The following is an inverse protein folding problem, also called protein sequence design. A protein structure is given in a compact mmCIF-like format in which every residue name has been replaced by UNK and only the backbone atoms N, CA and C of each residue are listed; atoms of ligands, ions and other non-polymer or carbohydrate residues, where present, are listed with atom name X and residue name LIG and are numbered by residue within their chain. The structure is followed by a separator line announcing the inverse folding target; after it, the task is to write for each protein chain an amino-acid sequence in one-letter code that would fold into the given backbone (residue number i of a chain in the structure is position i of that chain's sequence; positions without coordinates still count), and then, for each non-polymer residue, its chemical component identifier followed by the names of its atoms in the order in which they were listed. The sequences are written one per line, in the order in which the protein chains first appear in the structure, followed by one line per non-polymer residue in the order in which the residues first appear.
data_IF_204018866732
#
_entry.id   IF_204018866732
#
_cell.length_a   1.000
_cell.length_b   1.000
_cell.length_c   1.000
_cell.angle_alpha   90.00
_cell.angle_beta   90.00
_cell.angle_gamma   90.00
#
_symmetry.space_group_name_H-M   'P 1'
#
loop_
_entity.id
_entity.type
_entity.pdbx_description
1 polymer ?
#
# COMPACT_ATOMS: atom_id res chain seq x y z
N UNK A 1 -29.88 -0.91 15.45
CA UNK A 1 -28.54 -0.42 15.43
C UNK A 1 -27.66 -1.62 14.63
N UNK A 2 -27.28 -1.46 13.21
CA UNK A 2 -26.23 -2.55 12.79
C UNK A 2 -24.80 -1.82 12.95
N UNK A 3 -24.06 -3.19 13.67
CA UNK A 3 -22.84 -3.30 14.28
C UNK A 3 -22.11 -2.76 12.85
N UNK A 4 -21.26 -1.34 12.95
CA UNK A 4 -20.17 -1.38 11.72
C UNK A 4 -19.20 -2.15 12.32
N UNK A 5 -19.00 -3.14 11.90
CA UNK A 5 -17.43 -4.60 11.77
C UNK A 5 -16.77 -3.51 11.73
N UNK A 6 -15.78 -3.14 12.61
CA UNK A 6 -14.82 -1.96 12.68
C UNK A 6 -14.23 -2.76 11.86
N UNK A 7 -13.66 -2.21 10.89
CA UNK A 7 -12.72 -2.35 9.60
C UNK A 7 -11.06 -2.43 10.01
N UNK A 8 -10.79 -3.98 9.90
CA UNK A 8 -9.52 -4.97 10.52
C UNK A 8 -8.45 -4.27 9.48
N UNK A 9 -7.20 -3.96 10.58
CA UNK A 9 -5.98 -4.11 9.47
C UNK A 9 -5.61 -5.61 8.74
N UNK A 10 -5.10 -4.46 7.52
CA UNK A 10 -4.88 -5.57 6.65
C UNK A 10 -3.30 -5.50 6.76
N UNK A 11 -3.00 -6.67 6.09
CA UNK A 11 -1.36 -7.09 5.76
C UNK A 11 -0.88 -7.38 4.29
N UNK A 12 -0.31 -6.32 3.98
CA UNK A 12 0.48 -5.80 2.92
C UNK A 12 1.51 -6.11 2.84
N UNK A 13 2.17 -7.41 2.15
CA UNK A 13 3.37 -7.87 1.82
C UNK A 13 3.99 -7.52 0.33
N UNK A 14 5.09 -6.98 0.52
CA UNK A 14 5.98 -6.70 -0.47
C UNK A 14 6.58 -7.85 -1.17
N UNK A 15 6.37 -8.03 -2.47
CA UNK A 15 6.57 -8.73 -3.50
C UNK A 15 7.41 -8.33 -4.44
N UNK A 16 8.93 -8.90 -5.28
CA UNK A 16 9.77 -8.33 -6.35
C UNK A 16 10.01 -9.57 -7.35
N UNK A 17 9.27 -10.43 -7.52
CA UNK A 17 9.32 -11.52 -8.37
C UNK A 17 7.95 -12.02 -7.91
N UNK A 18 7.15 -13.35 -9.23
CA UNK A 18 6.59 -14.03 -9.49
C UNK A 18 6.85 -15.28 -7.99
N UNK A 19 8.06 -15.75 -7.99
CA UNK A 19 8.52 -16.70 -7.00
C UNK A 19 8.05 -16.47 -5.96
N UNK A 20 8.17 -15.02 -5.23
CA UNK A 20 7.69 -14.47 -3.64
C UNK A 20 6.40 -14.53 -4.07
N UNK A 21 5.61 -14.59 -4.58
CA UNK A 21 4.25 -14.83 -4.69
C UNK A 21 3.19 -15.88 -3.55
N UNK A 22 4.02 -17.13 -4.25
CA UNK A 22 3.43 -18.08 -2.90
C UNK A 22 3.31 -18.14 -1.86
N UNK A 23 4.94 -17.03 -1.39
CA UNK A 23 5.29 -17.37 0.31
C UNK A 23 4.51 -16.04 0.44
N UNK A 24 3.96 -15.15 -0.35
CA UNK A 24 3.11 -13.83 0.45
C UNK A 24 1.87 -14.46 1.13
N UNK A 25 1.44 -15.39 -0.65
CA UNK A 25 -0.27 -15.73 0.07
C UNK A 25 -0.15 -17.35 0.81
N UNK A 26 0.70 -18.27 1.07
CA UNK A 26 0.57 -19.19 1.82
C UNK A 26 0.75 -18.22 3.26
N UNK A 27 1.45 -17.72 3.35
CA UNK A 27 1.88 -16.75 5.03
C UNK A 27 0.95 -15.50 5.18
N UNK A 28 -0.41 -15.92 4.35
CA UNK A 28 -1.90 -15.12 4.57
C UNK A 28 -1.34 -13.60 4.68
N UNK A 29 -0.69 -13.16 3.37
CA UNK A 29 -1.23 -11.66 2.66
C UNK A 29 -2.80 -11.53 2.76
N UNK A 30 -2.92 -10.46 2.52
CA UNK A 30 -4.31 -9.93 2.60
C UNK A 30 -4.09 -9.06 1.35
N UNK A 31 -2.83 -8.29 1.11
CA UNK A 31 -2.35 -7.79 0.10
C UNK A 31 -1.15 -7.98 -0.40
N UNK A 32 -0.92 -8.06 -1.73
CA UNK A 32 0.58 -8.63 -2.38
C UNK A 32 0.92 -7.21 -3.00
N UNK A 33 2.14 -6.73 -2.57
CA UNK A 33 2.58 -5.22 -3.34
C UNK A 33 3.63 -5.20 -4.16
N UNK A 34 3.60 -4.77 -5.77
CA UNK A 34 4.37 -5.00 -6.54
C UNK A 34 5.85 -3.77 -6.24
N UNK A 35 7.06 -4.17 -5.68
CA UNK A 35 7.82 -3.25 -5.13
C UNK A 35 9.35 -3.70 -5.65
N UNK A 36 10.37 -2.64 -6.22
CA UNK A 36 12.11 -3.10 -5.94
C UNK A 36 12.64 -2.22 -5.16
N UNK A 37 12.55 -3.27 -3.70
CA UNK A 37 13.36 -2.56 -2.97
C UNK A 37 14.44 -1.99 -3.11
N UNK A 38 15.67 -2.62 -4.05
CA UNK A 38 16.67 -1.80 -4.37
C UNK A 38 17.06 -0.41 -5.61
N UNK A 39 15.59 0.07 -6.05
CA UNK A 39 15.34 0.89 -6.79
C UNK A 39 14.78 2.17 -5.94
N UNK A 40 15.15 2.57 -5.18
CA UNK A 40 14.34 3.32 -4.11
C UNK A 40 13.31 3.34 -2.92
N UNK A 41 12.49 4.06 -2.70
CA UNK A 41 11.47 4.02 -1.45
C UNK A 41 10.32 3.33 -2.30
N UNK A 42 9.87 3.76 -3.10
CA UNK A 42 8.83 3.05 -3.77
C UNK A 42 9.26 2.90 -5.60
N UNK A 43 10.84 1.65 -5.71
CA UNK A 43 10.60 1.32 -6.48
C UNK A 43 10.26 0.47 -7.38
N UNK A 44 10.03 0.94 -9.33
CA UNK A 44 8.98 0.43 -9.40
C UNK A 44 9.43 -1.07 -9.90
N UNK A 45 8.93 -2.21 -10.13
CA UNK A 45 9.25 -3.43 -11.00
C UNK A 45 8.89 -3.17 -12.63
N UNK A 46 9.64 -3.68 -13.47
CA UNK A 46 9.14 -4.25 -14.74
C UNK A 46 7.97 -4.41 -14.99
N UNK A 47 7.12 -4.05 -16.19
CA UNK A 47 5.75 -3.97 -16.43
C UNK A 47 5.30 -5.39 -16.63
N UNK A 48 6.14 -5.78 -17.32
CA UNK A 48 6.41 -7.65 -17.82
C UNK A 48 5.81 -8.44 -16.31
N UNK A 49 7.31 -8.16 -15.62
CA UNK A 49 6.83 -8.94 -14.11
C UNK A 49 5.97 -8.45 -13.33
N UNK A 50 5.74 -7.22 -13.32
CA UNK A 50 4.72 -6.86 -12.79
C UNK A 50 2.87 -7.29 -12.96
N UNK A 51 2.94 -7.74 -14.13
CA UNK A 51 1.77 -8.70 -14.59
C UNK A 51 1.91 -9.59 -14.88
N UNK A 52 3.20 -10.63 -14.78
CA UNK A 52 3.41 -11.94 -14.61
C UNK A 52 3.39 -12.14 -12.83
N UNK A 53 3.26 -11.31 -11.71
CA UNK A 53 3.23 -11.25 -10.40
C UNK A 53 1.52 -11.17 -10.10
N UNK A 54 1.01 -10.34 -11.14
CA UNK A 54 -0.48 -10.42 -11.40
C UNK A 54 -1.43 -11.47 -11.67
N UNK A 55 -0.30 -11.90 -12.89
CA UNK A 55 -1.16 -13.62 -13.29
C UNK A 55 -0.65 -14.80 -11.77
N UNK A 56 0.57 -14.31 -11.22
CA UNK A 56 0.41 -15.75 -10.26
C UNK A 56 -0.48 -14.89 -9.12
N UNK A 57 -0.64 -14.03 -8.37
CA UNK A 57 -1.69 -13.75 -7.71
C UNK A 57 -3.12 -14.60 -8.18
N UNK A 58 -3.61 -14.75 -9.06
CA UNK A 58 -4.84 -15.32 -9.91
C UNK A 58 -6.16 -14.86 -9.13
N UNK A 59 -5.85 -13.13 -8.83
CA UNK A 59 -7.20 -13.19 -8.02
C UNK A 59 -7.28 -12.92 -6.89
N UNK A 60 -6.85 -14.07 -6.01
CA UNK A 60 -6.53 -14.97 -4.31
C UNK A 60 -6.61 -13.53 -3.69
N UNK A 61 -5.90 -12.39 -4.29
CA UNK A 61 -5.41 -11.22 -3.37
C UNK A 61 -6.01 -9.79 -4.33
N UNK A 62 -6.03 -8.71 -3.81
CA UNK A 62 -5.31 -7.74 -4.60
C UNK A 62 -4.27 -7.39 -4.59
N UNK A 63 -3.87 -6.99 -5.66
CA UNK A 63 -2.56 -6.56 -5.76
C UNK A 63 -2.52 -5.05 -6.27
N UNK A 64 -1.03 -4.35 -5.65
CA UNK A 64 -0.81 -2.88 -5.16
C UNK A 64 0.39 -3.09 -6.28
N UNK A 65 0.88 -1.94 -7.03
CA UNK A 65 1.85 -1.57 -7.30
C UNK A 65 2.37 -0.14 -7.95
N UNK A 66 3.73 -0.19 -7.36
CA UNK A 66 4.33 1.85 -7.39
C UNK A 66 4.88 1.88 -9.01
N UNK A 67 4.80 2.85 -8.97
CA UNK A 67 5.07 3.76 -10.16
C UNK A 67 6.70 4.04 -10.53
N UNK A 68 7.71 3.70 -9.36
CA UNK A 68 8.82 4.79 -8.94
C UNK A 68 8.79 5.91 -8.06
N UNK A 69 10.22 5.80 -8.07
CA UNK A 69 10.70 7.10 -7.24
C UNK A 69 10.64 8.32 -8.86
N UNK A 70 10.05 9.18 -8.20
CA UNK A 70 9.36 10.14 -9.52
C UNK A 70 8.81 11.38 -8.96
N UNK A 71 8.35 12.29 -9.77
CA UNK A 71 7.49 13.36 -9.26
C UNK A 71 6.35 13.25 -9.81
N UNK A 72 5.52 13.86 -9.43
CA UNK A 72 4.02 13.00 -9.40
C UNK A 72 3.17 13.71 -10.79
N UNK A 73 4.30 14.48 -11.48
CA UNK A 73 3.95 14.51 -13.00
C UNK A 73 4.80 13.41 -13.89
N UNK A 74 5.23 13.19 -13.47
CA UNK A 74 5.87 11.96 -14.41
C UNK A 74 5.15 10.48 -13.83
N UNK A 75 4.75 10.31 -12.29
CA UNK A 75 4.06 9.86 -12.18
C UNK A 75 2.74 9.36 -12.84
N UNK A 76 1.89 10.48 -13.19
CA UNK A 76 0.56 10.74 -14.20
C UNK A 76 1.07 9.89 -15.10
N UNK A 77 1.71 10.44 -16.16
CA UNK A 77 2.11 9.28 -17.24
C UNK A 77 2.51 7.80 -17.07
N UNK A 78 3.00 7.25 -16.08
CA UNK A 78 3.28 5.86 -15.44
C UNK A 78 1.79 5.46 -15.23
N UNK A 79 0.99 5.58 -14.34
CA UNK A 79 -0.11 5.26 -13.99
C UNK A 79 -1.06 4.64 -14.98
N UNK A 80 -1.22 4.99 -15.80
CA UNK A 80 -2.05 4.17 -16.98
C UNK A 80 -1.16 2.53 -16.93
N UNK A 81 -0.18 2.67 -17.61
CA UNK A 81 0.79 1.36 -18.39
C UNK A 81 0.47 0.21 -16.79
N UNK A 82 1.10 1.18 -15.53
CA UNK A 82 1.23 0.14 -14.50
C UNK A 82 -0.80 -0.51 -14.19
N UNK A 83 -1.70 0.20 -13.99
CA UNK A 83 -2.68 -0.18 -14.08
C UNK A 83 -3.31 -1.28 -14.94
N UNK A 84 -2.30 -1.32 -16.37
CA UNK A 84 -2.85 -2.15 -17.23
C UNK A 84 -2.17 -3.46 -17.28
N UNK A 85 -1.06 -3.73 -15.84
CA UNK A 85 -0.79 -4.95 -15.83
C UNK A 85 -1.54 -5.64 -14.70
N UNK A 86 -2.91 -5.23 -14.54
CA UNK A 86 -3.87 -5.76 -14.17
C UNK A 86 -3.97 -5.71 -12.50
N UNK A 87 -3.28 -4.92 -12.32
CA UNK A 87 -2.88 -4.56 -10.08
C UNK A 87 -5.17 -3.66 -9.94
N UNK A 88 -4.82 -4.50 -8.64
CA UNK A 88 -5.92 -3.33 -8.01
C UNK A 88 -5.91 -1.80 -7.28
N UNK A 89 -4.61 -1.10 -7.53
CA UNK A 89 -4.18 -0.49 -6.82
C UNK A 89 -2.45 -0.01 -7.42
N UNK A 90 -2.85 1.34 -7.82
CA UNK A 90 -1.26 2.28 -8.47
C UNK A 90 -0.78 2.91 -7.23
N UNK A 91 -0.06 2.84 -6.72
CA UNK A 91 0.94 4.00 -5.66
C UNK A 91 1.88 4.74 -6.35
N UNK A 92 1.47 6.20 -6.04
CA UNK A 92 2.30 7.14 -6.33
C UNK A 92 2.68 7.87 -5.26
N UNK A 93 4.22 8.57 -5.06
CA UNK A 93 4.98 8.84 -4.25
C UNK A 93 4.73 10.20 -4.05
N UNK A 94 4.47 10.98 -2.89
CA UNK A 94 4.61 12.71 -2.61
C UNK A 94 5.92 12.86 -2.83
N UNK A 95 7.03 12.91 -3.63
CA UNK A 95 8.01 13.50 -3.25
C UNK A 95 8.17 15.10 -4.11
N UNK A 96 8.87 15.83 -2.97
CA UNK A 96 9.08 16.95 -2.70
C UNK A 96 7.43 17.43 -2.50
N UNK A 97 7.50 18.75 -2.91
CA UNK A 97 5.83 19.36 -3.25
C UNK A 97 5.33 19.69 -4.25
N UNK A 98 3.75 18.76 -4.52
CA UNK A 98 3.25 18.41 -5.50
C UNK A 98 2.20 20.02 -6.00
N UNK A 99 2.48 20.14 -7.16
CA UNK A 99 1.74 21.05 -8.16
C UNK A 99 -0.03 21.00 -8.09
N UNK A 100 -0.76 21.97 -7.96
CA UNK A 100 -1.96 21.85 -8.24
C UNK A 100 -2.23 21.14 -9.18
N UNK A 101 -1.76 21.40 -10.82
CA UNK A 101 -1.53 20.79 -11.87
C UNK A 101 -1.39 19.01 -12.00
N UNK A 102 -0.03 18.84 -10.80
CA UNK A 102 0.51 17.24 -10.99
C UNK A 102 -0.84 16.50 -10.07
N UNK A 103 -1.36 17.10 -9.46
CA UNK A 103 -2.98 16.41 -8.99
C UNK A 103 -3.97 15.93 -10.06
N UNK A 104 -4.28 17.51 -10.75
CA UNK A 104 -4.87 17.22 -11.80
C UNK A 104 -4.83 16.44 -13.10
N UNK A 105 -3.93 16.28 -13.24
CA UNK A 105 -3.00 15.37 -13.86
C UNK A 105 -3.52 13.41 -13.77
N UNK A 106 -3.47 13.63 -12.54
CA UNK A 106 -3.75 12.17 -12.07
C UNK A 106 -5.67 11.91 -11.79
N UNK A 107 -6.41 12.77 -11.63
CA UNK A 107 -7.79 13.05 -11.41
C UNK A 107 -8.65 11.85 -12.89
N UNK A 108 -7.85 12.03 -14.25
CA UNK A 108 -8.82 11.17 -14.95
C UNK A 108 -8.46 10.18 -15.07
N UNK A 109 -7.07 9.42 -14.52
CA UNK A 109 -7.34 7.86 -14.24
C UNK A 109 -8.15 7.60 -12.90
N UNK A 110 -8.44 8.63 -12.07
CA UNK A 110 -9.34 7.74 -10.84
C UNK A 110 -10.33 7.97 -11.59
N UNK A 111 -11.22 8.98 -12.44
CA UNK A 111 -12.47 8.80 -12.92
C UNK A 111 -12.34 7.66 -13.77
N UNK A 112 -11.46 7.17 -14.57
CA UNK A 112 -11.29 5.36 -15.00
C UNK A 112 -12.01 4.02 -14.03
N UNK A 113 -11.32 4.77 -13.01
CA UNK A 113 -12.01 3.27 -11.91
C UNK A 113 -10.39 3.11 -11.59
N UNK A 114 -8.81 3.43 -11.68
CA UNK A 114 -8.17 3.37 -11.53
C UNK A 114 -8.04 3.66 -10.42
N UNK A 115 -7.46 2.77 -9.01
CA UNK A 115 -7.84 3.21 -7.68
C UNK A 115 -5.91 4.04 -7.33
N UNK A 116 -6.16 4.81 -6.82
CA UNK A 116 -4.72 5.51 -6.43
C UNK A 116 -4.54 5.28 -5.35
N UNK A 117 -3.88 5.30 -4.51
CA UNK A 117 -2.89 5.17 -2.68
C UNK A 117 -1.81 6.20 -3.21
N UNK A 118 -1.82 7.42 -2.89
CA UNK A 118 -1.13 8.52 -2.54
C UNK A 118 0.10 7.84 -1.21
N UNK A 119 1.31 7.98 -1.56
CA UNK A 119 2.21 7.66 -0.52
C UNK A 119 2.93 8.92 0.11
N UNK A 120 2.80 9.40 1.28
CA UNK A 120 3.64 10.74 1.81
C UNK A 120 5.04 10.05 2.89
N UNK A 121 5.78 10.91 2.79
CA UNK A 121 7.00 10.18 3.14
C UNK A 121 7.49 10.66 4.90
N UNK A 122 7.03 10.05 5.89
CA UNK A 122 7.78 10.67 7.42
C UNK A 122 8.66 11.13 7.66
N UNK A 123 10.16 10.82 6.64
CA UNK A 123 11.03 11.45 7.12
C UNK A 123 10.96 12.96 6.36
N UNK A 124 10.30 13.23 5.50
CA UNK A 124 9.97 14.49 4.61
C UNK A 124 8.95 15.43 5.29
N UNK A 125 8.96 15.48 6.26
CA UNK A 125 7.61 16.31 6.85
C UNK A 125 6.69 16.45 6.22
N UNK A 126 5.54 15.33 6.45
CA UNK A 126 4.58 15.54 5.63
C UNK A 126 3.31 15.97 5.96
N UNK A 127 2.95 16.87 4.95
CA UNK A 127 1.75 18.41 5.28
C UNK A 127 0.02 17.49 4.81
N UNK A 128 -0.69 17.06 6.23
CA UNK A 128 -1.07 16.56 6.41
C UNK A 128 -2.78 17.40 5.40
N UNK A 129 -2.55 18.64 4.82
CA UNK A 129 -3.32 19.41 4.49
C UNK A 129 -3.71 18.86 2.47
N UNK A 130 -2.46 18.01 2.73
CA UNK A 130 -2.71 17.13 1.23
C UNK A 130 -4.01 15.86 1.09
N UNK A 131 -3.99 15.80 2.08
CA UNK A 131 -5.24 14.52 2.34
C UNK A 131 -6.42 14.74 1.84
N UNK A 132 -7.01 16.00 2.16
CA UNK A 132 -7.98 16.51 1.46
C UNK A 132 -7.87 16.69 0.10
N UNK A 133 -7.19 17.41 -0.76
CA UNK A 133 -6.67 17.31 -2.03
C UNK A 133 -6.96 15.82 -2.62
N UNK A 134 -6.20 15.40 -2.38
CA UNK A 134 -6.17 13.82 -2.25
C UNK A 134 -7.69 13.38 -2.90
N UNK A 135 -8.45 13.05 -1.81
CA UNK A 135 -9.56 13.08 -1.78
C UNK A 135 -10.59 13.62 -2.50
N UNK A 136 -10.37 14.96 -2.86
CA UNK A 136 -10.70 15.63 -3.65
C UNK A 136 -10.35 14.87 -5.43
N UNK A 137 -9.39 14.82 -5.64
CA UNK A 137 -8.90 14.07 -6.70
C UNK A 137 -9.13 12.90 -7.29
N UNK A 138 -9.90 12.11 -5.90
CA UNK A 138 -10.63 10.96 -6.30
C UNK A 138 -9.40 9.85 -6.43
N UNK A 139 -8.59 9.94 -5.20
CA UNK A 139 -7.91 8.90 -4.50
C UNK A 139 -8.86 7.74 -3.64
N UNK A 140 -8.26 6.91 -3.53
CA UNK A 140 -8.48 5.56 -3.24
C UNK A 140 -8.14 5.52 -1.74
N UNK A 141 -7.01 6.18 -1.79
CA UNK A 141 -6.57 6.13 0.48
C UNK A 141 -5.28 6.53 0.04
N UNK A 142 -4.23 6.73 0.69
CA UNK A 142 -3.31 7.09 1.40
C UNK A 142 -2.18 6.45 2.30
N UNK A 143 -0.94 6.23 2.26
CA UNK A 143 -0.37 5.59 3.11
C UNK A 143 1.24 6.39 3.69
N UNK A 144 1.60 6.30 4.72
CA UNK A 144 2.78 6.61 5.51
C UNK A 144 4.03 5.60 4.93
N UNK A 145 4.97 5.71 4.32
CA UNK A 145 5.94 5.31 4.31
C UNK A 145 7.55 5.95 4.87
N UNK A 146 8.55 5.80 4.54
CA UNK A 146 9.81 6.37 4.78
C UNK A 146 10.43 6.41 3.50
N UNK A 147 10.89 7.92 2.72
CA UNK A 147 12.04 7.90 1.70
C UNK A 147 12.99 7.54 2.02
N UNK A 148 14.19 7.92 2.96
CA UNK A 148 15.52 7.37 3.03
C UNK A 148 15.05 6.20 4.10
N UNK A 149 15.59 4.87 4.39
CA UNK A 149 15.05 3.91 4.83
C UNK A 149 17.21 3.90 5.76
N UNK A 150 17.80 4.45 5.67
CA UNK A 150 19.05 4.49 5.91
C UNK A 150 18.92 5.75 7.86
N UNK A 151 17.57 6.49 7.96
CA UNK A 151 17.52 7.54 8.76
C UNK A 151 16.39 6.67 9.31
N UNK A 152 16.09 5.38 9.36
CA UNK A 152 14.99 4.54 10.26
C UNK A 152 14.34 4.35 9.66
N UNK A 153 12.61 3.92 10.53
CA UNK A 153 11.98 3.38 10.43
C UNK A 153 11.16 4.53 10.63
N UNK A 154 9.61 4.50 10.12
CA UNK A 154 8.23 5.31 10.65
C UNK A 154 7.96 5.81 11.97
N UNK A 155 8.23 5.35 13.10
CA UNK A 155 8.15 5.30 14.19
C UNK A 155 9.45 6.48 14.69
N UNK A 156 10.78 6.43 14.10
CA UNK A 156 11.45 6.99 14.34
C UNK A 156 11.64 8.82 14.17
N UNK A 157 10.41 9.02 12.76
CA UNK A 157 9.86 10.37 12.36
C UNK A 157 8.92 10.99 12.58
N UNK A 158 7.97 9.95 13.32
CA UNK A 158 6.49 10.57 13.63
C UNK A 158 6.08 9.21 14.96
N UNK A 159 5.68 10.34 15.67
CA UNK A 159 5.21 9.83 17.40
C UNK A 159 4.15 9.62 17.45
N UNK A 160 3.46 8.55 17.95
CA UNK A 160 2.48 8.01 18.01
C UNK A 160 1.12 9.29 17.81
N UNK A 161 1.26 10.09 18.33
CA UNK A 161 -0.18 10.74 17.81
C UNK A 161 0.04 11.46 16.65
N UNK A 162 1.07 11.37 16.32
CA UNK A 162 1.21 12.60 14.94
C UNK A 162 0.27 11.54 13.69
N UNK A 163 0.96 10.24 13.83
CA UNK A 163 0.33 8.85 13.36
C UNK A 163 -1.21 8.49 13.50
N UNK A 164 -1.94 8.83 14.56
CA UNK A 164 -2.99 8.55 14.91
C UNK A 164 -4.02 9.86 14.28
N UNK A 165 -3.08 11.01 13.99
CA UNK A 165 -4.09 12.14 13.69
C UNK A 165 -3.92 12.04 12.20
N UNK A 166 -2.86 11.90 11.62
CA UNK A 166 -2.82 10.82 9.74
C UNK A 166 -4.32 10.23 9.92
N UNK A 167 -3.81 8.74 9.98
CA UNK A 167 -5.21 7.55 10.26
C UNK A 167 -6.22 9.05 9.94
N UNK A 168 -6.71 9.79 11.88
CA UNK A 168 -7.93 10.19 11.61
C UNK A 168 -8.42 11.02 10.11
N UNK A 169 -7.56 11.95 9.67
CA UNK A 169 -7.49 12.34 8.82
C UNK A 169 -7.94 11.78 7.83
N UNK A 170 -7.06 10.98 7.17
CA UNK A 170 -7.48 10.37 5.75
C UNK A 170 -9.34 9.84 6.12
N UNK A 171 -9.60 9.21 6.97
CA UNK A 171 -10.66 8.59 7.21
C UNK A 171 -11.97 9.35 7.09
N UNK A 172 -11.48 11.12 7.80
CA UNK A 172 -12.38 11.91 7.30
C UNK A 172 -12.87 12.39 6.66
N UNK A 173 -12.26 12.06 5.38
CA UNK A 173 -11.64 11.88 4.05
C UNK A 173 -12.75 11.19 3.13
N UNK A 174 -12.38 10.01 3.64
CA UNK A 174 -13.05 8.31 3.02
C UNK A 174 -11.98 7.70 2.41
N UNK A 175 -10.52 8.09 2.52
CA UNK A 175 -9.56 7.71 2.35
C UNK A 175 -9.11 6.36 3.21
N UNK A 176 -8.74 4.94 2.75
CA UNK A 176 -7.79 3.95 2.87
C UNK A 176 -6.41 4.98 3.55
N UNK A 177 -6.40 4.27 4.60
CA UNK A 177 -4.93 4.89 5.64
C UNK A 177 -4.39 3.80 5.79
N UNK A 178 -2.97 3.45 5.34
CA UNK A 178 -1.95 3.11 5.67
C UNK A 178 -0.64 3.59 6.42
N UNK A 179 0.12 2.21 6.63
CA UNK A 179 1.45 2.54 7.32
C UNK A 179 2.22 1.95 7.38
N UNK A 180 3.87 2.17 6.54
CA UNK A 180 4.97 1.05 6.22
C UNK A 180 6.03 1.77 6.56
N UNK A 181 7.07 1.82 6.02
CA UNK A 181 8.31 2.45 6.49
C UNK A 181 9.45 2.08 7.81
N UNK A 182 9.87 0.43 6.96
CA UNK A 182 11.00 -0.01 7.89
C UNK A 182 10.02 -0.86 9.17
N UNK A 183 8.95 -1.25 8.76
CA UNK A 183 8.44 -1.15 10.36
C UNK A 183 9.08 -2.92 10.65
N UNK A 184 9.12 -3.15 11.70
CA UNK A 184 9.29 -4.33 12.35
C UNK A 184 8.23 -5.40 13.33
N UNK A 185 8.55 -5.79 13.86
CA UNK A 185 7.20 -6.99 14.51
C UNK A 185 6.83 -6.34 16.05
N UNK A 186 8.01 -5.33 16.83
CA UNK A 186 7.54 -4.68 17.54
C UNK A 186 6.70 -3.45 17.20
N UNK A 187 6.63 -2.79 15.67
CA UNK A 187 6.11 -1.56 15.42
C UNK A 187 4.94 -2.14 15.25
N UNK A 188 4.45 -3.43 14.57
CA UNK A 188 3.42 -4.01 14.11
C UNK A 188 2.32 -4.09 15.80
N UNK A 189 2.91 -4.40 17.25
CA UNK A 189 2.34 -4.42 18.40
C UNK A 189 2.12 -3.21 18.51
N UNK A 190 2.78 -2.06 18.90
CA UNK A 190 2.75 -0.74 18.75
C UNK A 190 1.82 -0.22 17.71
N UNK A 191 1.55 0.00 16.68
CA UNK A 191 0.59 0.41 15.70
C UNK A 191 -0.73 0.02 15.39
N UNK A 192 -1.24 -1.30 15.97
CA UNK A 192 -2.20 -2.23 15.36
C UNK A 192 -3.36 -1.46 16.63
N UNK A 193 -3.08 -0.69 17.70
CA UNK A 193 -4.34 -0.24 18.42
C UNK A 193 -4.32 0.90 18.09
N UNK A 194 -3.90 1.74 17.56
CA UNK A 194 -4.41 2.88 15.78
C UNK A 194 -5.33 2.63 15.08
N UNK A 195 -5.49 1.15 14.58
CA UNK A 195 -6.09 0.66 13.51
C UNK A 195 -6.04 1.07 12.36
N UNK A 196 -4.90 1.17 11.89
CA UNK A 196 -4.50 1.69 10.13
C UNK A 196 -5.16 0.39 9.66
N UNK A 197 -5.77 0.82 8.50
CA UNK A 197 -6.82 0.14 7.19
C UNK A 197 -5.23 -0.80 6.84
N UNK A 198 -4.22 -0.98 6.58
CA UNK A 198 -3.12 -1.45 6.12
C UNK A 198 -1.80 -0.96 6.70
N UNK A 199 -0.89 -2.44 6.86
CA UNK A 199 0.31 -2.45 7.77
C UNK A 199 1.46 -3.02 6.09
N UNK A 200 2.13 -2.60 5.98
CA UNK A 200 3.15 -2.97 4.89
C UNK A 200 4.03 -3.32 5.49
N UNK A 201 4.64 -4.60 5.26
CA UNK A 201 6.31 -4.90 5.23
C UNK A 201 6.88 -5.69 4.76
N UNK A 202 8.13 -5.15 4.28
CA UNK A 202 9.27 -6.02 3.18
C UNK A 202 10.32 -6.63 4.34
N UNK A 203 10.80 -5.51 4.72
CA UNK A 203 12.89 -6.08 5.45
C UNK A 203 12.46 -7.30 7.00
N UNK A 204 11.24 -6.68 7.16
CA UNK A 204 11.10 -7.49 9.01
C UNK A 204 10.60 -8.90 8.21
N UNK A 205 10.40 -9.46 7.14
CA UNK A 205 10.11 -10.80 6.33
C UNK A 205 10.71 -11.42 5.56
N UNK A 206 12.22 -10.87 5.15
CA UNK A 206 13.22 -11.15 4.70
C UNK A 206 13.77 -12.05 5.33
N UNK A 207 14.94 -13.34 5.13
CA UNK A 207 16.02 -14.13 5.62
C UNK A 207 16.64 -13.28 6.76
N UNK A 208 17.40 -12.27 5.73
CA UNK A 208 18.55 -11.71 6.54
C UNK A 208 18.34 -10.69 7.38
N UNK A 209 16.77 -9.73 7.03
CA UNK A 209 16.07 -9.22 7.53
C UNK A 209 16.16 -7.41 7.26
N UNK A 210 17.22 -7.88 5.97
CA UNK A 210 16.88 -6.56 4.92
C UNK A 210 16.22 -7.04 3.99
N UNK A 211 15.48 -5.76 3.25
CA UNK A 211 14.89 -5.58 2.40
C UNK A 211 14.89 -6.10 0.50
N UNK A 212 16.07 -6.44 0.51
CA UNK A 212 16.68 -6.56 -0.79
C UNK A 212 16.80 -8.40 -0.93
N UNK A 213 16.35 -9.11 0.36
CA UNK A 213 16.95 -10.50 0.41
C UNK A 213 15.49 -10.92 -0.22
N UNK A 214 15.31 -12.04 -0.23
CA UNK A 214 14.19 -13.09 -0.40
C UNK A 214 13.32 -13.29 0.66
N UNK A 215 11.90 -12.98 0.32
CA UNK A 215 10.71 -13.40 1.44
C UNK A 215 10.71 -14.47 2.51
N UNK A 216 10.67 -14.69 3.52
CA UNK A 216 11.23 -15.84 4.42
C UNK A 216 9.89 -16.43 5.00
N UNK A 217 9.17 -17.31 4.35
CA UNK A 217 7.64 -18.44 5.20
C UNK A 217 7.37 -18.29 6.31
N UNK A 218 8.58 -18.41 7.23
CA UNK A 218 8.57 -18.21 8.92
C UNK A 218 8.06 -17.21 9.44
N UNK A 219 9.24 -16.23 8.71
CA UNK A 219 8.57 -14.91 8.69
C UNK A 219 7.61 -13.93 8.36
N UNK A 220 6.93 -14.37 7.23
CA UNK A 220 5.42 -14.13 7.29
C UNK A 220 4.60 -14.55 7.85
N UNK A 221 4.67 -16.14 7.90
CA UNK A 221 3.90 -16.47 9.21
C UNK A 221 3.80 -15.87 10.44
N UNK A 222 4.96 -15.76 10.90
CA UNK A 222 5.09 -15.21 11.97
C UNK A 222 4.37 -13.26 12.65
N UNK A 223 4.78 -12.78 11.39
CA UNK A 223 4.00 -11.21 11.36
C UNK A 223 2.92 -11.45 11.16
N UNK A 224 1.81 -12.47 10.37
CA UNK A 224 0.20 -12.41 10.38
C UNK A 224 -0.20 -13.05 11.79
N UNK A 225 0.80 -14.06 12.15
CA UNK A 225 0.10 -14.11 13.82
C UNK A 225 -0.13 -12.89 14.61
N UNK A 226 0.32 -12.07 14.51
CA UNK A 226 0.67 -10.75 15.17
C UNK A 226 -0.97 -9.60 14.66
N UNK A 227 -1.05 -9.88 13.32
CA UNK A 227 -1.81 -8.73 12.42
C UNK A 227 -3.38 -9.88 12.45
N UNK A 228 -4.43 -9.69 13.10
CA UNK A 228 -5.22 -10.69 13.19
C UNK A 228 -6.16 -11.09 11.96
N UNK A 229 -6.29 -12.15 11.31
CA UNK A 229 -7.32 -12.29 10.54
C UNK A 229 -8.96 -12.19 10.81
N UNK A 230 -9.49 -11.26 10.06
CA UNK A 230 -10.59 -11.12 9.90
C UNK A 230 -11.59 -12.48 9.52
N UNK A 231 -12.58 -12.36 9.66
CA UNK A 231 -13.55 -13.58 8.57
C UNK A 231 -13.66 -13.13 7.77
N UNK A 232 -13.38 -13.89 6.17
CA UNK A 232 -13.42 -14.04 5.48
C UNK A 232 -14.63 -13.68 4.85
N UNK A 233 -14.71 -12.42 4.20
CA UNK A 233 -16.08 -12.10 3.28
C UNK A 233 -15.71 -12.71 2.20
N UNK A 234 -16.65 -14.04 1.91
CA UNK A 234 -16.36 -14.33 0.59
C UNK A 234 -17.12 -12.93 0.09
N UNK A 235 -16.63 -12.67 -1.48
CA UNK A 235 -17.29 -11.64 -2.25
C UNK A 235 -17.97 -13.04 -3.02
N UNK A 236 -19.22 -12.23 -2.76
CA UNK A 236 -20.22 -13.00 -3.49
C UNK A 236 -20.36 -12.06 -4.97
N UNK A 237 -19.41 -12.77 -6.11
CA UNK A 237 -20.01 -11.45 -7.39
C UNK A 237 -21.67 -11.98 -7.94
N UNK A 238 -22.51 -10.91 -7.18
CA UNK A 238 -23.88 -10.90 -7.88
C UNK A 238 -24.04 -10.63 -9.18
N UNK A 239 -23.81 -12.01 -10.01
CA UNK A 239 -23.80 -11.93 -11.38
C UNK A 239 -25.57 -11.54 -11.92
N UNK A 240 -25.47 -10.19 -11.75
CA UNK A 240 -27.44 -9.68 -12.22
C UNK A 240 -27.30 -10.51 -13.90
N UNK A 241 -27.76 -11.74 -13.53
CA UNK A 241 -28.93 -12.56 -14.58
C UNK A 241 -29.78 -10.96 -15.18
N UNK A 242 -29.47 -10.50 -15.69
CA UNK A 242 -30.23 -9.82 -16.81
C UNK A 242 -31.22 -10.81 -17.65
N UNK A 243 -32.39 -10.83 -17.02
CA UNK A 243 -33.52 -11.66 -17.91
C UNK A 243 -34.38 -9.87 -18.25
N UNK A 244 -34.44 -10.22 -19.62
CA UNK A 244 -35.77 -9.58 -20.85
C UNK A 244 -34.90 -8.20 -21.64
#
# INVERSE_FOLDING_TARGET
MIGTEAARTRFLVSVRSPDEVRTALSGGADIVDVKEPREGALGAVALDVTAAITRAVAGRRPVSATVGDCSLEEAAARVGATAATGVDYVKVGLFGTPSPAAFKALEPHAGRGIRLIAVMFADRAPEWTLIRHLAACGFAGVMLDTADKAQGGLRSHLAARDLAHFLAEARSHGLLAGLAGSLQEADARALLPLRPDVMGFRGALCGGGRRGDTLESRRVAMMRALIPQGASASIQTEATAGVW
#
